data_IF_693197012725
#
_entry.id   IF_693197012725
#
_cell.length_a   1.000
_cell.length_b   1.000
_cell.length_c   1.000
_cell.angle_alpha   90.00
_cell.angle_beta   90.00
_cell.angle_gamma   90.00
#
_symmetry.space_group_name_H-M   'P 1'
#
loop_
_entity.id
_entity.type
_entity.pdbx_description
1 polymer ?
#
# COMPACT_ATOMS: atom_id res chain seq x y z
N UNK A 1 14.60 -4.25 5.88
CA UNK A 1 13.88 -5.58 7.04
C UNK A 1 14.88 -5.84 7.58
N UNK A 2 14.30 -6.09 9.15
CA UNK A 2 15.44 -6.79 10.35
C UNK A 2 14.69 -8.44 10.54
N UNK A 3 15.96 -9.20 10.47
CA UNK A 3 15.60 -10.74 10.64
C UNK A 3 15.04 -10.93 12.18
N UNK A 4 13.85 -11.63 11.91
CA UNK A 4 13.11 -12.10 13.16
C UNK A 4 13.81 -12.46 14.70
N UNK A 5 14.72 -13.00 14.38
CA UNK A 5 15.83 -13.80 15.41
C UNK A 5 16.26 -12.86 16.19
N UNK A 6 16.77 -10.96 15.62
CA UNK A 6 17.48 -10.09 16.18
C UNK A 6 16.58 -9.03 15.70
N UNK A 7 15.58 -8.41 16.43
CA UNK A 7 14.40 -7.61 16.15
C UNK A 7 15.00 -6.17 16.52
N UNK A 8 14.78 -4.97 15.95
CA UNK A 8 14.97 -3.60 16.80
C UNK A 8 14.07 -3.58 18.09
N UNK A 9 14.91 -2.51 18.78
CA UNK A 9 14.35 -2.49 20.12
C UNK A 9 13.83 -1.11 19.12
N UNK A 10 12.01 -0.89 19.67
CA UNK A 10 11.06 0.07 19.10
C UNK A 10 10.56 0.54 20.20
N UNK A 11 10.62 2.04 19.99
CA UNK A 11 10.58 3.01 21.24
C UNK A 11 8.88 3.39 21.08
N UNK A 12 8.80 2.96 23.03
CA UNK A 12 7.44 3.23 23.23
C UNK A 12 6.12 4.18 22.51
N UNK A 13 7.11 5.18 22.21
CA UNK A 13 6.56 7.10 22.53
C UNK A 13 5.98 7.01 20.77
N UNK A 14 6.42 6.16 20.01
CA UNK A 14 6.34 6.38 18.50
C UNK A 14 5.79 5.60 17.77
N UNK A 15 5.04 6.11 16.42
CA UNK A 15 4.19 5.37 15.82
C UNK A 15 5.00 4.36 15.19
N UNK A 16 4.84 2.55 14.80
CA UNK A 16 5.82 2.02 14.11
C UNK A 16 4.29 1.50 13.28
N UNK A 17 5.16 1.27 11.65
CA UNK A 17 4.54 0.23 10.51
C UNK A 17 5.29 -0.83 10.79
N UNK A 18 4.77 -2.05 10.66
CA UNK A 18 5.58 -3.49 11.18
C UNK A 18 4.60 -4.54 9.90
N UNK A 19 5.69 -4.83 9.10
CA UNK A 19 4.83 -5.98 8.15
C UNK A 19 5.72 -7.14 8.38
N UNK A 20 5.49 -8.27 7.93
CA UNK A 20 5.83 -9.92 8.19
C UNK A 20 5.77 -10.49 6.89
N UNK A 21 6.61 -10.37 6.25
CA UNK A 21 7.02 -11.35 5.35
C UNK A 21 6.77 -12.74 5.60
N UNK A 22 5.11 -13.59 5.06
CA UNK A 22 4.91 -14.57 5.00
C UNK A 22 4.90 -15.47 4.20
N UNK A 23 5.15 -15.05 2.76
CA UNK A 23 5.80 -15.95 1.88
C UNK A 23 6.70 -14.84 0.86
N UNK A 24 7.32 -16.33 -0.32
CA UNK A 24 7.48 -15.54 -1.35
C UNK A 24 7.63 -16.09 -2.73
N UNK A 25 6.17 -15.94 -3.50
CA UNK A 25 5.75 -17.03 -4.78
C UNK A 25 5.32 -16.43 -5.61
N UNK A 26 5.38 -17.09 -6.50
CA UNK A 26 5.05 -16.74 -8.24
C UNK A 26 3.85 -17.20 -8.71
N UNK A 27 2.99 -16.60 -9.52
CA UNK A 27 1.45 -17.12 -9.72
C UNK A 27 1.38 -17.98 -10.70
N UNK A 28 1.33 -19.46 -10.19
CA UNK A 28 1.17 -20.24 -11.24
C UNK A 28 0.03 -21.38 -11.10
N UNK A 29 -0.63 -22.08 -12.23
CA UNK A 29 -1.68 -23.16 -11.92
C UNK A 29 -1.64 -24.10 -10.33
N UNK A 30 -0.04 -24.87 -10.55
CA UNK A 30 0.13 -25.80 -9.51
C UNK A 30 0.36 -25.10 -8.28
N UNK A 31 0.57 -23.65 -8.59
CA UNK A 31 0.54 -23.02 -6.80
C UNK A 31 -0.48 -22.69 -5.78
N UNK A 32 -1.64 -22.66 -6.78
CA UNK A 32 -3.14 -22.51 -5.95
C UNK A 32 -3.03 -22.93 -4.71
N UNK A 33 -2.67 -24.20 -4.24
CA UNK A 33 -2.81 -24.47 -2.53
C UNK A 33 -1.90 -23.97 -1.58
N UNK A 34 -0.89 -23.32 -1.86
CA UNK A 34 0.12 -22.89 -1.29
C UNK A 34 -0.12 -20.99 -1.38
N UNK A 35 -0.82 -20.60 -2.53
CA UNK A 35 -1.09 -19.36 -2.64
C UNK A 35 -2.49 -19.65 -1.72
N UNK A 36 -3.33 -20.02 -1.27
CA UNK A 36 -4.25 -20.16 -0.30
C UNK A 36 -4.05 -20.06 0.95
N UNK A 37 -3.09 -20.93 1.16
CA UNK A 37 -2.99 -21.09 2.72
C UNK A 37 -1.47 -19.62 3.02
N UNK A 38 -0.85 -19.20 2.35
CA UNK A 38 -0.59 -18.05 2.64
C UNK A 38 -1.04 -16.43 2.63
N UNK A 39 -1.82 -16.64 1.73
CA UNK A 39 -3.03 -15.88 2.01
C UNK A 39 -4.07 -15.89 3.24
N UNK A 40 -4.15 -16.90 4.15
CA UNK A 40 -4.86 -17.34 4.91
C UNK A 40 -4.57 -17.12 6.40
N UNK A 41 -2.51 -17.23 5.99
CA UNK A 41 -1.64 -17.32 7.00
C UNK A 41 -1.96 -16.15 6.95
N UNK A 42 -1.52 -14.71 5.83
CA UNK A 42 -1.35 -13.41 6.21
C UNK A 42 -2.49 -12.38 7.07
N UNK A 43 -3.59 -12.96 6.16
CA UNK A 43 -4.90 -12.57 6.86
C UNK A 43 -5.58 -12.88 8.76
N UNK A 44 -5.30 -14.22 8.50
CA UNK A 44 -5.34 -13.90 10.61
C UNK A 44 -4.05 -13.70 10.81
N UNK A 45 -2.58 -13.65 10.51
CA UNK A 45 -2.01 -12.50 11.54
C UNK A 45 -1.64 -11.30 11.52
N UNK A 46 -2.77 -10.63 10.18
CA UNK A 46 -2.74 -9.29 10.24
C UNK A 46 -4.21 -8.77 10.12
N UNK A 47 -5.17 -9.36 11.26
CA UNK A 47 -6.47 -8.80 11.96
C UNK A 47 -7.22 -8.76 10.51
N UNK A 48 -7.13 -9.41 9.31
CA UNK A 48 -8.06 -9.66 8.06
C UNK A 48 -7.28 -8.53 6.78
N UNK A 49 -6.11 -8.34 7.05
CA UNK A 49 -5.42 -7.46 6.13
C UNK A 49 -4.52 -8.14 5.35
N UNK A 50 -4.19 -8.13 3.87
CA UNK A 50 -2.55 -8.46 3.17
C UNK A 50 -2.78 -7.54 2.35
N UNK A 51 -1.18 -7.54 1.86
CA UNK A 51 -0.51 -6.70 1.18
C UNK A 51 0.42 -7.83 0.21
N UNK A 52 -0.15 -7.42 -0.91
CA UNK A 52 1.14 -8.21 -1.99
C UNK A 52 1.92 -6.87 -2.54
N UNK A 53 3.05 -7.65 -2.40
CA UNK A 53 3.95 -6.63 -3.31
C UNK A 53 4.77 -7.72 -4.76
N UNK A 54 4.40 -6.76 -5.68
CA UNK A 54 4.82 -7.17 -6.40
C UNK A 54 6.28 -6.74 -7.32
N UNK A 55 7.47 -7.54 -7.20
CA UNK A 55 8.74 -7.22 -7.26
C UNK A 55 9.19 -7.32 -8.82
N UNK A 56 8.09 -7.43 -10.19
CA UNK A 56 8.40 -7.25 -11.13
C UNK A 56 7.86 -5.81 -12.02
N UNK A 57 7.25 -5.07 -10.54
CA UNK A 57 7.08 -3.83 -11.03
C UNK A 57 8.32 -2.79 -10.64
N UNK A 58 8.36 -1.57 -11.06
CA UNK A 58 9.79 -0.57 -10.97
C UNK A 58 9.39 -0.09 -9.31
N UNK A 59 10.48 0.45 -8.35
CA UNK A 59 10.03 0.83 -7.15
C UNK A 59 9.66 1.69 -6.81
N UNK A 60 9.12 2.65 -7.71
CA UNK A 60 8.55 3.80 -7.61
C UNK A 60 6.78 3.97 -8.68
N UNK A 61 6.67 2.71 -9.25
CA UNK A 61 5.19 2.07 -9.57
C UNK A 61 4.01 2.17 -8.67
N UNK A 62 3.09 2.80 -8.63
CA UNK A 62 2.10 3.00 -8.34
C UNK A 62 0.96 1.88 -8.28
N UNK A 63 1.44 0.41 -8.57
CA UNK A 63 0.67 -0.31 -8.84
C UNK A 63 1.75 -1.42 -8.30
N UNK A 64 2.95 -1.14 -7.45
CA UNK A 64 3.78 -1.69 -7.02
C UNK A 64 3.22 -2.81 -5.85
N UNK A 65 2.54 -2.27 -4.81
CA UNK A 65 1.31 -2.89 -3.61
C UNK A 65 -0.03 -2.67 -4.00
N UNK A 66 -0.54 -4.07 -3.55
CA UNK A 66 -1.51 -4.08 -3.44
C UNK A 66 -2.49 -4.93 -2.69
N UNK A 67 -3.03 -3.92 -1.74
CA UNK A 67 -4.11 -4.97 -0.58
C UNK A 67 -5.54 -5.04 -0.48
N UNK A 68 -5.78 -6.04 0.44
CA UNK A 68 -6.81 -6.85 0.47
C UNK A 68 -7.47 -6.93 2.01
N UNK A 69 -8.55 -6.49 2.15
CA UNK A 69 -9.15 -6.85 3.62
C UNK A 69 -10.56 -7.70 3.42
N UNK A 70 -10.45 -8.28 4.87
CA UNK A 70 -11.73 -8.90 4.96
C UNK A 70 -12.91 -8.21 5.59
N UNK A 71 -12.59 -6.75 5.96
CA UNK A 71 -13.45 -6.05 6.42
C UNK A 71 -13.98 -4.89 5.27
N UNK A 72 -13.26 -4.76 4.26
CA UNK A 72 -13.69 -3.79 3.58
C UNK A 72 -13.57 -4.28 2.13
N UNK A 73 -14.88 -4.68 1.45
CA UNK A 73 -14.59 -5.12 -0.13
C UNK A 73 -15.70 -4.26 -0.96
N UNK A 74 -15.00 -4.22 -2.19
CA UNK A 74 -16.00 -3.92 -3.32
C UNK A 74 -16.59 -5.19 -3.54
N UNK A 75 -18.16 -5.00 -3.63
CA UNK A 75 -19.06 -5.97 -4.01
C UNK A 75 -19.01 -6.47 -5.61
N UNK A 76 -18.54 -5.69 -6.01
CA UNK A 76 -18.20 -5.61 -7.75
C UNK A 76 -16.44 -6.24 -7.75
N UNK A 77 -15.50 -6.83 -6.59
CA UNK A 77 -14.69 -7.02 -7.03
C UNK A 77 -13.26 -5.84 -7.15
N UNK A 78 -13.69 -4.33 -7.04
CA UNK A 78 -12.53 -3.68 -7.19
C UNK A 78 -11.77 -3.24 -6.37
N UNK A 79 -10.50 -3.27 -6.49
CA UNK A 79 -9.36 -2.87 -5.57
C UNK A 79 -9.48 -2.19 -4.68
N UNK A 80 -9.95 -1.89 -3.31
CA UNK A 80 -9.66 -0.40 -2.41
C UNK A 80 -8.22 -0.14 -1.71
N UNK A 81 -7.81 0.83 -1.84
CA UNK A 81 -7.00 1.76 -1.82
C UNK A 81 -6.89 1.99 0.18
N UNK A 82 -8.03 1.98 0.63
CA UNK A 82 -8.54 1.94 2.49
C UNK A 82 -8.59 0.73 2.68
N UNK A 83 -7.99 0.42 3.96
CA UNK A 83 -7.91 -0.55 4.84
C UNK A 83 -9.06 -0.48 5.60
N UNK A 84 -9.01 0.49 6.26
CA UNK A 84 -10.39 0.35 7.33
C UNK A 84 -10.95 2.03 7.67
N UNK A 85 -12.30 2.10 7.60
CA UNK A 85 -12.40 3.63 8.11
C UNK A 85 -12.07 3.99 9.10
N UNK A 86 -10.81 4.70 9.33
CA UNK A 86 -10.94 5.52 10.64
C UNK A 86 -10.75 6.83 10.03
N UNK A 87 -10.37 7.66 11.06
CA UNK A 87 -10.75 8.76 11.35
C UNK A 87 -9.48 9.34 10.63
N UNK A 88 -8.39 8.92 10.87
CA UNK A 88 -6.79 8.73 10.68
C UNK A 88 -7.30 8.63 9.38
N UNK A 89 -7.96 8.12 8.71
CA UNK A 89 -7.74 7.73 6.74
C UNK A 89 -8.61 8.72 6.13
N UNK A 90 -9.28 9.91 6.89
CA UNK A 90 -10.09 11.11 6.54
C UNK A 90 -8.55 12.24 6.86
N UNK A 91 -7.82 11.70 6.83
CA UNK A 91 -6.74 12.85 7.02
C UNK A 91 -5.88 12.89 6.30
N UNK A 92 -5.70 14.17 5.56
CA UNK A 92 -4.96 14.31 4.20
C UNK A 92 -3.36 14.38 5.11
N UNK A 93 -3.08 14.67 5.95
CA UNK A 93 -1.88 14.47 7.06
C UNK A 93 -1.06 13.37 7.17
N UNK A 94 -1.63 12.55 7.10
CA UNK A 94 -1.51 11.04 7.18
C UNK A 94 -1.40 10.32 6.05
N UNK A 95 -0.33 9.10 5.85
CA UNK A 95 0.03 8.36 4.56
C UNK A 95 -1.59 7.26 4.34
N UNK A 96 -2.17 7.40 5.11
CA UNK A 96 -3.42 6.04 4.86
C UNK A 96 -4.73 7.12 4.40
N UNK A 97 -4.50 8.21 4.25
CA UNK A 97 -5.95 9.60 3.54
C UNK A 97 -5.04 10.11 2.79
N UNK A 98 -3.79 10.54 2.42
CA UNK A 98 -2.95 11.68 1.57
C UNK A 98 -2.96 10.52 0.23
N UNK A 99 -4.04 11.49 -0.51
CA UNK A 99 -3.52 11.00 -2.46
C UNK A 99 -2.27 10.91 -2.68
N UNK A 100 -1.80 9.83 -2.99
CA UNK A 100 -0.32 9.17 -3.31
C UNK A 100 0.34 10.26 -4.53
N UNK A 101 -0.52 10.74 -5.40
CA UNK A 101 0.02 11.60 -6.07
C UNK A 101 0.41 12.92 -5.53
N UNK A 102 0.17 13.45 -4.97
CA UNK A 102 0.43 14.99 -3.93
C UNK A 102 0.78 14.97 -2.97
N UNK A 103 0.73 13.60 -2.19
CA UNK A 103 0.81 13.49 -0.58
C UNK A 103 0.07 13.99 0.12
N UNK A 104 -0.88 14.55 0.15
CA UNK A 104 -2.17 15.43 0.62
C UNK A 104 -1.83 16.59 0.48
N UNK A 105 -0.55 17.35 0.09
CA UNK A 105 -1.22 18.91 -0.49
C UNK A 105 -1.73 19.26 -1.24
N UNK A 106 -3.08 18.16 -1.78
CA UNK A 106 -3.88 18.97 -2.86
C UNK A 106 -3.51 19.84 -4.01
N UNK A 107 -2.09 20.14 -4.36
CA UNK A 107 -1.97 21.08 -5.41
C UNK A 107 -0.60 20.12 -6.00
N UNK A 108 -0.13 20.54 -7.53
CA UNK A 108 0.54 20.02 -8.29
C UNK A 108 1.33 21.47 -8.54
N UNK A 109 2.47 21.39 -8.38
CA UNK A 109 3.47 22.26 -9.54
C UNK A 109 3.86 22.37 -10.88
N UNK A 110 2.68 22.27 -11.75
CA UNK A 110 2.91 22.07 -13.01
C UNK A 110 3.30 23.29 -14.05
N UNK A 111 4.03 23.33 -15.01
CA UNK A 111 4.68 24.79 -15.57
C UNK A 111 3.64 24.73 -16.45
N UNK A 112 3.29 26.67 -15.97
CA UNK A 112 1.91 27.07 -16.90
C UNK A 112 2.30 27.75 -18.31
N UNK A 113 1.93 27.10 -19.04
CA UNK A 113 2.44 27.49 -20.96
C UNK A 113 2.48 28.82 -21.19
N UNK A 114 1.55 29.54 -20.55
CA UNK A 114 1.48 30.96 -20.85
C UNK A 114 2.61 32.06 -20.39
N UNK A 115 3.10 31.37 -19.26
CA UNK A 115 4.25 32.05 -18.79
C UNK A 115 5.53 31.46 -19.52
N UNK A 116 5.55 30.34 -20.34
CA UNK A 116 6.81 30.18 -21.08
C UNK A 116 6.78 30.67 -22.17
N UNK A 117 5.70 30.70 -22.64
CA UNK A 117 5.87 31.14 -24.41
C UNK A 117 5.04 33.03 -24.30
N UNK A 118 5.92 33.75 -23.80
CA UNK A 118 5.69 35.34 -23.45
C UNK A 118 4.88 36.02 -24.62
N UNK A 119 4.95 35.44 -26.07
CA UNK A 119 4.67 35.83 -27.53
C UNK A 119 3.57 34.67 -28.33
N UNK A 120 2.59 34.75 -27.98
CA UNK A 120 1.61 33.25 -28.63
C UNK A 120 1.56 33.45 -30.05
N UNK A 121 2.23 33.98 -31.03
CA UNK A 121 2.33 34.54 -32.13
C UNK A 121 3.58 33.55 -33.02
#
# INVERSE_FOLDING_TARGET
MHPLTDPPKLKKQEKHDIEVVVDRLTVKPSAKQRLTESVETALSLADGIVVLEFVDHAHDAHNREQRFSEKLACPNGHALAVDDLEPRSFSFNSPYGACPECSGLGIRKEVDPDLVVPDPS
#
